data_IF_595618208446
#
_entry.id   IF_595618208446
#
_cell.length_a   1.000
_cell.length_b   1.000
_cell.length_c   1.000
_cell.angle_alpha   90.00
_cell.angle_beta   90.00
_cell.angle_gamma   90.00
#
_symmetry.space_group_name_H-M   'P 1'
#
loop_
_entity.id
_entity.type
_entity.pdbx_description
1 polymer ?
#
# COMPACT_ATOMS: atom_id res chain seq x y z
N UNK A 1 27.45 10.96 -76.49
CA UNK A 1 26.30 11.45 -75.74
C UNK A 1 25.25 10.53 -74.85
N UNK A 2 25.09 9.15 -75.21
CA UNK A 2 24.22 8.09 -74.19
C UNK A 2 25.39 7.67 -73.33
N UNK A 3 26.79 7.66 -73.63
CA UNK A 3 27.78 6.98 -72.15
C UNK A 3 27.64 8.37 -70.79
N UNK A 4 27.62 9.28 -70.78
CA UNK A 4 27.80 10.30 -69.82
C UNK A 4 26.16 10.33 -69.03
N UNK A 5 25.18 9.79 -69.69
CA UNK A 5 23.90 10.29 -68.72
C UNK A 5 23.79 8.58 -68.20
N UNK A 6 24.29 7.87 -68.73
CA UNK A 6 24.61 6.31 -68.14
C UNK A 6 25.03 6.21 -66.61
N UNK A 7 25.91 7.13 -66.70
CA UNK A 7 26.90 7.18 -65.55
C UNK A 7 26.31 8.07 -64.63
N UNK A 8 25.40 9.30 -65.11
CA UNK A 8 24.71 10.11 -63.89
C UNK A 8 23.68 9.18 -63.24
N UNK A 9 23.30 8.62 -64.18
CA UNK A 9 21.97 7.54 -63.50
C UNK A 9 22.31 6.51 -62.62
N UNK A 10 23.41 5.84 -62.81
CA UNK A 10 24.01 5.27 -61.75
C UNK A 10 24.57 6.11 -60.44
N UNK A 11 25.31 6.90 -60.56
CA UNK A 11 25.45 7.96 -59.95
C UNK A 11 24.23 8.47 -58.81
N UNK A 12 23.57 8.85 -59.59
CA UNK A 12 21.80 8.87 -58.78
C UNK A 12 21.47 7.82 -57.91
N UNK A 13 21.08 6.58 -58.74
CA UNK A 13 21.16 5.71 -57.68
C UNK A 13 21.89 4.96 -56.70
N UNK A 14 23.14 5.93 -57.37
CA UNK A 14 24.17 5.19 -55.68
C UNK A 14 23.84 5.96 -54.34
N UNK A 15 23.45 7.46 -54.66
CA UNK A 15 23.51 8.64 -53.95
C UNK A 15 21.96 7.92 -52.98
N UNK A 16 20.85 7.15 -53.96
CA UNK A 16 19.55 7.05 -53.08
C UNK A 16 20.05 5.91 -52.05
N UNK A 17 20.92 5.13 -52.39
CA UNK A 17 20.79 4.00 -51.58
C UNK A 17 21.83 4.30 -50.83
N UNK A 18 22.52 5.10 -50.35
CA UNK A 18 23.61 5.77 -49.12
C UNK A 18 22.55 6.57 -48.53
N UNK A 19 21.14 7.02 -48.95
CA UNK A 19 20.01 7.70 -47.79
C UNK A 19 19.60 6.78 -47.08
N UNK A 20 19.25 5.12 -47.73
CA UNK A 20 18.41 3.88 -46.99
C UNK A 20 19.54 3.63 -46.16
N UNK A 21 20.48 3.96 -45.78
CA UNK A 21 21.51 3.24 -44.81
C UNK A 21 21.46 3.84 -43.26
N UNK A 22 20.88 5.14 -43.50
CA UNK A 22 20.66 5.85 -41.61
C UNK A 22 20.09 5.12 -40.88
N UNK A 23 20.93 4.33 -40.02
CA UNK A 23 20.54 3.75 -38.70
C UNK A 23 19.30 2.96 -38.49
N UNK A 24 18.95 2.06 -38.91
CA UNK A 24 18.60 1.11 -37.58
C UNK A 24 19.46 1.38 -36.11
N UNK A 25 19.32 1.88 -35.41
CA UNK A 25 19.91 2.01 -33.89
C UNK A 25 18.99 0.22 -33.62
N UNK A 26 19.82 -0.36 -33.86
CA UNK A 26 19.54 -1.80 -33.50
C UNK A 26 19.21 -1.72 -31.34
N UNK A 27 17.86 -1.67 -31.42
CA UNK A 27 17.31 -1.50 -29.95
C UNK A 27 18.12 -3.09 -29.89
N UNK A 28 19.09 -2.71 -28.63
CA UNK A 28 19.92 -3.87 -27.75
C UNK A 28 18.32 -4.32 -27.09
N UNK A 29 17.35 -5.15 -27.43
CA UNK A 29 16.43 -5.51 -26.43
C UNK A 29 17.18 -6.01 -24.85
N UNK A 30 17.68 -5.11 -24.07
CA UNK A 30 17.67 -5.31 -23.11
C UNK A 30 16.87 -6.43 -22.73
N UNK A 31 17.52 -7.64 -22.00
CA UNK A 31 16.68 -8.98 -21.63
C UNK A 31 15.63 -8.12 -20.52
N UNK A 32 14.04 -8.16 -21.06
CA UNK A 32 13.22 -7.49 -20.12
C UNK A 32 13.91 -7.96 -18.90
N UNK A 33 14.22 -6.69 -17.89
CA UNK A 33 14.64 -6.70 -16.41
C UNK A 33 13.00 -7.13 -16.07
N UNK A 34 12.51 -8.33 -16.06
CA UNK A 34 11.58 -8.58 -15.68
C UNK A 34 11.11 -8.17 -13.88
N UNK A 35 10.74 -6.83 -14.43
CA UNK A 35 10.40 -6.24 -12.89
C UNK A 35 10.01 -7.28 -11.93
N UNK A 36 10.11 -7.16 -10.68
CA UNK A 36 9.49 -7.88 -9.63
C UNK A 36 8.45 -7.34 -9.47
N UNK A 37 7.51 -8.63 -9.62
CA UNK A 37 6.05 -8.40 -9.76
C UNK A 37 6.01 -7.55 -8.05
N UNK A 38 5.61 -6.10 -8.14
CA UNK A 38 5.27 -5.22 -6.62
C UNK A 38 3.79 -5.71 -6.09
N UNK A 39 3.24 -5.70 -6.99
CA UNK A 39 1.67 -6.29 -6.78
C UNK A 39 1.50 -7.35 -5.64
N UNK A 40 0.66 -6.96 -5.16
CA UNK A 40 -0.11 -7.83 -3.38
C UNK A 40 -1.30 -8.27 -4.19
N UNK A 41 -1.02 -9.64 -3.83
CA UNK A 41 -2.23 -10.62 -3.71
C UNK A 41 -3.17 -10.76 -3.20
N UNK A 42 -3.70 -11.27 -3.13
CA UNK A 42 -5.24 -11.10 -2.06
C UNK A 42 -4.62 -12.37 -1.02
N UNK A 43 -4.24 -13.58 -1.40
CA UNK A 43 -3.42 -14.39 -0.25
C UNK A 43 -2.41 -13.70 0.31
N UNK A 44 -1.18 -13.11 -0.36
CA UNK A 44 -0.36 -12.50 0.02
C UNK A 44 -0.95 -11.19 1.41
N UNK A 45 -1.74 -10.54 1.00
CA UNK A 45 -2.32 -9.95 1.70
C UNK A 45 -2.93 -10.07 3.19
N UNK A 46 -3.58 -11.72 2.97
CA UNK A 46 -4.17 -12.05 4.33
C UNK A 46 -3.14 -12.63 4.96
N UNK A 47 -1.59 -13.22 4.31
CA UNK A 47 -1.10 -13.78 5.57
C UNK A 47 -0.37 -13.02 6.14
N UNK A 48 -0.20 -11.34 5.57
CA UNK A 48 0.89 -10.29 5.71
C UNK A 48 -0.77 -9.86 7.64
N UNK A 49 -1.88 -9.75 7.12
CA UNK A 49 -2.59 -9.48 7.97
C UNK A 49 -2.88 -10.17 9.16
N UNK A 50 -3.16 -11.29 8.90
CA UNK A 50 -2.70 -12.36 9.72
C UNK A 50 -1.48 -12.38 11.02
N UNK A 51 -0.22 -12.43 9.69
CA UNK A 51 1.05 -12.39 10.86
C UNK A 51 1.17 -10.92 11.79
N UNK A 52 0.72 -9.82 11.09
CA UNK A 52 0.83 -8.75 12.22
C UNK A 52 -0.26 -8.66 13.15
N UNK A 53 -1.57 -9.32 13.17
CA UNK A 53 -2.86 -9.17 13.81
C UNK A 53 -2.58 -10.27 14.95
N UNK A 54 -1.90 -11.36 14.89
CA UNK A 54 -1.38 -12.61 15.84
C UNK A 54 0.11 -12.16 16.57
N UNK A 55 0.88 -11.41 15.94
CA UNK A 55 2.10 -10.56 16.85
C UNK A 55 2.03 -9.98 17.71
N UNK A 56 1.92 -9.94 18.62
CA UNK A 56 1.97 -9.56 20.12
C UNK A 56 3.10 -8.05 19.93
N UNK A 57 4.25 -8.68 19.80
CA UNK A 57 5.33 -7.65 19.50
C UNK A 57 5.09 -6.64 19.12
N UNK A 58 4.09 -6.38 17.49
CA UNK A 58 3.56 -5.09 16.95
C UNK A 58 2.62 -4.78 17.90
N UNK A 59 2.19 -4.20 18.92
CA UNK A 59 0.94 -4.12 19.49
C UNK A 59 1.72 -3.95 20.94
N UNK A 60 2.52 -4.67 21.69
CA UNK A 60 2.96 -4.38 23.19
C UNK A 60 4.21 -4.16 23.01
N UNK A 61 4.53 -2.66 22.83
CA UNK A 61 5.65 -2.33 24.55
C UNK A 61 5.74 -1.35 24.89
N UNK A 62 4.51 -0.60 25.86
CA UNK A 62 4.25 0.58 26.01
C UNK A 62 4.44 -0.01 27.65
N UNK A 63 5.49 -0.65 28.48
CA UNK A 63 5.99 -0.82 29.54
C UNK A 63 7.16 -1.13 29.69
N UNK A 64 7.77 -0.49 29.50
CA UNK A 64 9.95 -0.39 30.18
C UNK A 64 10.06 -0.73 31.68
N UNK A 65 9.40 -1.47 31.96
CA UNK A 65 10.33 -1.54 33.35
C UNK A 65 11.73 -2.63 33.18
N UNK A 66 12.94 -1.71 33.16
CA UNK A 66 13.91 -2.29 33.04
C UNK A 66 14.48 -3.35 33.91
N UNK A 67 13.80 -4.74 33.90
CA UNK A 67 14.18 -5.75 35.05
C UNK A 67 13.84 -7.28 34.05
N UNK A 68 15.33 -7.96 34.05
CA UNK A 68 15.42 -8.70 33.38
C UNK A 68 14.38 -10.05 33.72
N UNK A 69 13.54 -10.29 32.70
CA UNK A 69 12.22 -11.17 32.35
C UNK A 69 12.68 -12.00 31.21
N UNK A 70 13.17 -13.14 31.42
CA UNK A 70 13.23 -14.34 30.08
C UNK A 70 11.78 -13.88 29.52
N UNK A 71 11.72 -14.33 28.13
CA UNK A 71 11.78 -14.22 26.99
C UNK A 71 10.12 -15.18 27.62
N UNK A 72 9.19 -14.79 27.90
CA UNK A 72 7.88 -15.48 27.82
C UNK A 72 7.39 -15.34 26.10
N UNK A 73 7.36 -16.19 25.67
CA UNK A 73 6.25 -16.70 24.33
C UNK A 73 5.48 -15.84 24.38
N UNK A 74 5.46 -15.12 23.23
CA UNK A 74 4.12 -14.03 23.33
C UNK A 74 3.13 -15.00 22.84
N UNK A 75 1.72 -14.64 23.78
CA UNK A 75 0.45 -15.14 24.00
C UNK A 75 -0.19 -15.35 22.38
N UNK A 76 0.13 -15.62 21.08
CA UNK A 76 -0.62 -15.88 19.84
C UNK A 76 -1.79 -15.44 20.26
N UNK A 77 -2.49 -14.21 19.81
CA UNK A 77 -3.71 -13.97 19.55
C UNK A 77 -4.41 -14.89 18.46
N UNK A 78 -5.29 -15.62 18.66
CA UNK A 78 -5.91 -16.57 17.31
C UNK A 78 -6.86 -16.31 16.83
N UNK A 79 -6.55 -14.77 15.93
CA UNK A 79 -7.48 -13.94 15.46
C UNK A 79 -7.45 -14.87 14.52
N UNK A 80 -8.82 -14.24 13.37
CA UNK A 80 -9.28 -14.88 12.13
C UNK A 80 -9.65 -14.25 11.48
N UNK A 81 -9.71 -13.81 9.66
CA UNK A 81 -10.18 -13.11 9.03
C UNK A 81 -11.74 -13.03 8.71
N UNK A 82 -13.14 -12.30 9.06
CA UNK A 82 -14.09 -12.44 9.05
C UNK A 82 -14.71 -11.93 7.67
N UNK A 83 -14.30 -10.73 7.17
CA UNK A 83 -14.29 -10.34 6.20
C UNK A 83 -13.43 -9.36 5.58
N UNK A 84 -13.20 -9.87 4.01
CA UNK A 84 -12.75 -8.88 3.10
C UNK A 84 -12.73 -7.76 2.19
N UNK A 85 -12.62 -6.51 2.06
CA UNK A 85 -12.88 -5.77 1.09
C UNK A 85 -12.07 -5.08 0.45
N UNK A 86 -12.06 -5.08 -1.08
CA UNK A 86 -10.81 -4.69 -1.84
C UNK A 86 -11.27 -3.38 -2.84
N UNK A 87 -10.50 -2.23 -1.82
CA UNK A 87 -10.56 -1.02 -3.06
C UNK A 87 -8.99 -0.78 -4.12
N UNK A 88 -10.16 -0.95 -5.75
CA UNK A 88 -9.45 -0.91 -6.69
C UNK A 88 -9.14 0.48 -6.68
N UNK A 89 -7.53 0.45 -7.32
CA UNK A 89 -7.39 1.89 -8.18
C UNK A 89 -7.79 2.32 -9.70
N UNK A 90 -7.51 3.15 -10.57
CA UNK A 90 -8.10 3.33 -11.68
C UNK A 90 -7.88 2.66 -12.86
N UNK A 91 -6.48 2.05 -12.42
CA UNK A 91 -6.51 1.19 -13.66
C UNK A 91 -7.07 -0.51 -13.40
N UNK A 92 -7.58 -0.58 -12.47
CA UNK A 92 -8.70 -2.00 -12.09
C UNK A 92 -7.49 -2.72 -11.36
N UNK A 93 -6.56 -1.90 -10.21
CA UNK A 93 -5.35 -3.34 -9.47
C UNK A 93 -6.30 -3.26 -8.25
N UNK A 94 -6.22 -4.14 -7.30
CA UNK A 94 -6.26 -3.80 -5.76
C UNK A 94 -5.21 -2.82 -5.48
N UNK A 95 -5.92 -1.69 -4.62
CA UNK A 95 -5.15 -0.64 -4.13
C UNK A 95 -4.93 -0.69 -3.11
N UNK A 96 -5.88 -1.05 -1.64
CA UNK A 96 -5.86 -1.53 -0.66
C UNK A 96 -7.21 -2.50 -0.17
N UNK A 97 -6.42 -3.24 0.91
CA UNK A 97 -7.08 -4.61 1.22
C UNK A 97 -7.26 -4.43 2.82
N UNK A 98 -8.99 -4.82 3.05
CA UNK A 98 -9.01 -4.21 4.24
C UNK A 98 -9.47 -5.57 5.02
N UNK A 99 -9.59 -5.85 5.69
CA UNK A 99 -9.34 -6.85 6.75
C UNK A 99 -9.97 -6.29 7.86
N UNK A 100 -11.32 -7.13 7.86
CA UNK A 100 -11.73 -7.00 9.57
C UNK A 100 -12.02 -8.59 10.50
N UNK A 101 -11.59 -8.60 11.48
CA UNK A 101 -10.82 -9.52 12.02
C UNK A 101 -12.03 -10.14 12.99
N UNK A 102 -11.75 -11.63 13.49
CA UNK A 102 -12.46 -11.91 14.34
C UNK A 102 -11.84 -12.11 15.68
N UNK A 103 -12.85 -11.70 16.96
CA UNK A 103 -13.13 -11.55 17.30
C UNK A 103 -13.60 -10.01 17.08
N UNK A 104 -12.94 -9.33 17.11
CA UNK A 104 -13.12 -7.64 16.36
C UNK A 104 -11.31 -7.09 16.02
N UNK A 105 -11.34 -6.03 15.32
CA UNK A 105 -10.37 -5.20 15.16
C UNK A 105 -10.21 -5.54 13.80
N UNK A 106 -9.57 -4.31 12.59
CA UNK A 106 -9.17 -4.63 11.63
C UNK A 106 -7.42 -4.29 11.21
N UNK A 107 -7.44 -4.73 9.82
CA UNK A 107 -6.46 -4.41 9.54
C UNK A 107 -6.07 -4.12 7.82
N UNK A 108 -5.81 -3.26 7.20
CA UNK A 108 -5.19 -2.54 5.74
C UNK A 108 -3.93 -2.83 5.92
N UNK A 109 -4.56 -3.38 4.14
CA UNK A 109 -2.85 -4.03 4.12
C UNK A 109 -2.90 -3.35 2.41
N UNK A 110 -1.70 -2.32 1.94
CA UNK A 110 -0.93 -2.06 0.87
C UNK A 110 -1.14 -2.92 0.10
N UNK A 111 -2.04 -2.59 -1.31
CA UNK A 111 -1.62 -3.45 -2.48
C UNK A 111 -0.64 -3.57 -3.52
N UNK A 112 0.60 -2.67 -2.82
CA UNK A 112 1.85 -2.78 -3.49
C UNK A 112 3.12 -2.83 -2.46
N UNK A 113 4.10 -3.53 -2.68
CA UNK A 113 4.90 -3.75 -2.17
C UNK A 113 5.77 -2.61 -1.52
N UNK A 114 5.70 -1.46 -2.84
CA UNK A 114 6.76 -0.27 -2.88
C UNK A 114 5.81 0.42 -1.78
N UNK A 115 5.13 0.12 -0.60
CA UNK A 115 4.25 0.88 0.53
C UNK A 115 4.46 0.04 1.89
N UNK A 116 4.54 0.55 2.76
CA UNK A 116 4.59 0.33 3.93
C UNK A 116 3.19 -1.02 4.17
N UNK A 117 3.21 -2.33 4.49
CA UNK A 117 2.71 -3.25 4.10
C UNK A 117 1.30 -2.96 5.15
N UNK A 118 1.64 -2.76 6.18
CA UNK A 118 0.31 -2.40 7.49
C UNK A 118 0.26 -0.35 7.12
N UNK A 119 -1.26 -0.60 6.31
CA UNK A 119 -1.58 1.19 6.30
C UNK A 119 -2.38 1.77 7.11
N UNK A 120 -3.19 0.95 7.72
CA UNK A 120 -3.63 1.43 9.51
C UNK A 120 -4.47 -0.30 9.68
N UNK A 121 -4.82 0.05 11.31
CA UNK A 121 -5.12 -1.01 11.82
C UNK A 121 -6.05 -0.15 12.87
N UNK A 122 -6.88 -1.51 13.88
CA UNK A 122 -7.11 -0.96 14.90
C UNK A 122 -7.92 -2.76 16.00
N UNK A 123 -7.37 -2.41 17.07
CA UNK A 123 -7.48 -3.58 18.16
C UNK A 123 -9.12 -3.99 18.06
N UNK A 124 -10.17 -3.07 18.11
CA UNK A 124 -11.09 -3.34 18.75
C UNK A 124 -12.44 -2.91 18.39
N UNK A 125 -11.98 -2.18 16.95
CA UNK A 125 -13.16 -1.80 16.14
C UNK A 125 -13.26 -2.43 14.99
N UNK A 126 -14.41 -2.48 13.86
CA UNK A 126 -14.92 -2.97 13.00
C UNK A 126 -15.03 -1.98 12.06
N UNK A 127 -14.55 -2.36 10.71
CA UNK A 127 -14.14 -1.12 9.43
C UNK A 127 -15.53 -0.93 8.87
N UNK A 128 -15.91 -0.38 8.47
CA UNK A 128 -17.31 -0.13 7.85
C UNK A 128 -17.39 1.42 6.90
N UNK A 129 -17.18 0.63 5.33
CA UNK A 129 -16.85 2.61 4.41
C UNK A 129 -18.67 2.77 4.24
N UNK A 130 -19.69 1.66 3.94
CA UNK A 130 -20.60 1.66 3.48
C UNK A 130 -21.79 2.51 4.28
N UNK A 131 -21.16 2.76 5.67
CA UNK A 131 -22.00 3.50 6.67
C UNK A 131 -20.85 4.94 7.25
N UNK A 132 -20.11 5.16 6.75
CA UNK A 132 -19.02 6.63 7.27
C UNK A 132 -19.73 7.65 6.34
N UNK A 133 -20.06 8.42 6.68
CA UNK A 133 -20.38 10.05 6.64
C UNK A 133 -18.81 11.17 6.65
N UNK A 134 -18.14 10.15 7.07
CA UNK A 134 -16.52 11.29 7.56
C UNK A 134 -15.76 11.25 6.11
N UNK A 135 -16.05 12.49 5.92
CA UNK A 135 -14.88 13.34 5.02
C UNK A 135 -14.04 13.03 4.94
N UNK A 136 -12.89 12.90 5.91
CA UNK A 136 -11.52 12.61 6.33
C UNK A 136 -11.36 11.35 6.23
N UNK A 137 -11.69 10.12 6.29
CA UNK A 137 -12.12 9.12 5.92
C UNK A 137 -11.46 8.80 4.30
N UNK A 138 -13.19 9.37 3.75
CA UNK A 138 -13.18 9.13 2.60
C UNK A 138 -12.03 9.62 1.76
N UNK A 139 -11.47 11.18 2.03
CA UNK A 139 -10.19 11.85 1.45
C UNK A 139 -9.05 10.41 1.36
N UNK A 140 -8.86 10.22 2.68
CA UNK A 140 -7.69 9.64 3.16
C UNK A 140 -7.23 8.46 2.23
N UNK A 141 -8.58 7.85 1.97
CA UNK A 141 -8.35 6.61 0.82
C UNK A 141 -8.19 7.10 -0.39
N UNK A 142 -9.08 8.23 -0.95
CA UNK A 142 -8.42 8.66 -1.63
C UNK A 142 -6.82 9.39 -2.28
N UNK A 143 -6.38 9.77 -0.81
CA UNK A 143 -5.30 9.70 -1.19
C UNK A 143 -3.96 8.50 -1.25
N UNK A 144 -4.33 7.70 -0.04
CA UNK A 144 -3.39 6.02 -0.19
C UNK A 144 -3.79 5.64 -1.39
N UNK A 145 -4.64 5.28 -2.59
CA UNK A 145 -5.20 5.15 -3.38
C UNK A 145 -3.97 5.69 -4.95
N UNK A 146 -4.17 7.17 -4.63
CA UNK A 146 -3.44 8.02 -5.57
C UNK A 146 -2.13 7.76 -5.45
N UNK A 147 -1.17 7.43 -4.15
CA UNK A 147 -0.09 7.62 -3.73
C UNK A 147 0.33 5.73 -4.41
N UNK A 148 -0.54 4.66 -4.38
CA UNK A 148 -0.41 3.33 -4.90
C UNK A 148 -0.41 3.44 -5.88
N UNK A 149 -1.06 4.03 -7.02
CA UNK A 149 -1.31 4.32 -8.34
C UNK A 149 0.27 4.64 -8.94
N UNK A 150 0.54 5.87 -8.47
CA UNK A 150 2.35 6.56 -8.70
C UNK A 150 3.19 5.39 -8.14
N UNK A 151 3.18 4.96 -7.44
CA UNK A 151 3.36 3.85 -7.22
C UNK A 151 4.22 2.87 -7.93
N UNK A 152 3.15 2.32 -8.64
CA UNK A 152 2.98 1.82 -9.67
C UNK A 152 3.67 1.80 -11.00
N UNK A 153 3.27 2.76 -11.15
CA UNK A 153 3.91 3.90 -12.45
C UNK A 153 5.12 4.20 -12.38
N UNK A 154 5.87 4.49 -11.32
CA UNK A 154 7.26 5.12 -11.27
C UNK A 154 8.24 3.89 -11.08
N UNK A 155 8.86 3.60 -12.04
CA UNK A 155 10.01 2.59 -12.06
C UNK A 155 11.37 2.48 -10.84
N UNK A 156 11.34 4.12 -11.15
CA UNK A 156 12.23 4.75 -10.33
C UNK A 156 12.04 4.93 -8.61
N UNK A 157 11.03 5.07 -8.30
CA UNK A 157 9.81 5.00 -7.03
C UNK A 157 10.97 4.15 -6.17
N UNK A 158 11.96 4.17 -5.67
CA UNK A 158 12.96 3.22 -4.47
C UNK A 158 11.49 2.99 -3.23
N UNK A 159 12.01 1.86 -3.08
CA UNK A 159 11.29 1.17 -2.19
C UNK A 159 12.75 1.50 -1.20
N UNK A 160 12.26 2.01 -0.02
CA UNK A 160 13.12 2.56 1.27
C UNK A 160 13.75 0.85 1.58
N UNK A 161 14.44 0.26 2.04
CA UNK A 161 15.00 -0.54 3.30
C UNK A 161 14.32 -1.08 3.59
N UNK A 162 14.07 0.22 4.84
CA UNK A 162 12.80 0.08 5.82
C UNK A 162 11.50 -0.66 5.59
N UNK A 163 10.51 -0.48 4.53
CA UNK A 163 9.97 -1.04 3.96
C UNK A 163 9.94 -2.31 3.42
N UNK A 164 10.77 -2.84 2.72
CA UNK A 164 11.79 -4.40 1.97
C UNK A 164 11.79 -5.33 3.37
N UNK A 165 12.35 -3.95 4.45
CA UNK A 165 12.13 -5.10 5.95
C UNK A 165 11.02 -5.62 6.50
N UNK A 166 10.82 -4.31 6.74
CA UNK A 166 8.44 -4.43 7.20
C UNK A 166 8.29 -6.02 6.06
N UNK A 167 7.91 -5.22 5.18
CA UNK A 167 7.68 -6.73 4.29
C UNK A 167 8.36 -8.22 4.73
N UNK A 168 9.33 -8.17 4.88
CA UNK A 168 10.21 -9.57 4.94
C UNK A 168 10.09 -9.96 6.76
N UNK A 169 9.54 -9.20 7.50
CA UNK A 169 8.90 -9.51 8.52
C UNK A 169 7.54 -10.34 8.58
N UNK A 170 6.69 -9.58 7.55
CA UNK A 170 5.79 -9.43 7.81
C UNK A 170 5.09 -10.98 6.65
N UNK A 171 5.86 -10.89 5.58
CA UNK A 171 5.92 -12.63 4.84
C UNK A 171 6.76 -12.84 4.38
N UNK A 172 7.61 -13.83 4.91
CA UNK A 172 8.87 -14.00 4.99
C UNK A 172 9.54 -14.83 3.63
N UNK A 173 9.78 -15.09 2.39
CA UNK A 173 10.18 -15.82 1.49
C UNK A 173 10.26 -17.55 1.88
N UNK A 174 8.96 -17.74 1.10
CA UNK A 174 8.91 -19.47 1.36
C UNK A 174 9.95 -19.93 0.67
N UNK A 175 11.06 -20.68 2.02
CA UNK A 175 11.92 -21.89 1.66
C UNK A 175 13.73 -20.45 1.84
N UNK A 176 13.43 -19.49 2.96
CA UNK A 176 14.34 -19.10 2.96
C UNK A 176 14.90 -19.55 4.47
N UNK A 177 16.45 -19.54 4.78
CA UNK A 177 16.78 -19.60 6.54
C UNK A 177 15.45 -18.67 7.37
N UNK A 178 14.88 -18.88 8.18
CA UNK A 178 14.62 -18.12 9.24
C UNK A 178 15.66 -16.87 9.87
N UNK A 179 15.93 -16.07 9.00
CA UNK A 179 16.81 -15.27 9.51
C UNK A 179 15.42 -14.29 10.90
N UNK A 180 15.62 -14.70 11.93
CA UNK A 180 15.39 -14.17 13.18
C UNK A 180 15.48 -12.31 12.99
N UNK A 181 14.67 -12.03 12.29
CA UNK A 181 15.12 -10.63 12.31
C UNK A 181 15.50 -10.07 13.54
N UNK A 182 16.61 -9.25 14.37
CA UNK A 182 17.04 -9.06 15.39
C UNK A 182 15.87 -8.17 15.85
N UNK A 183 15.81 -8.18 17.30
CA UNK A 183 14.55 -7.33 17.99
C UNK A 183 14.04 -5.94 17.19
N UNK A 184 13.40 -5.69 16.14
CA UNK A 184 13.13 -4.91 16.15
C UNK A 184 12.42 -4.39 17.33
N UNK A 185 13.08 -3.27 17.64
CA UNK A 185 12.01 -2.17 18.91
C UNK A 185 11.44 -1.63 17.73
N UNK A 186 10.19 -1.50 17.74
CA UNK A 186 9.19 -0.85 17.95
C UNK A 186 8.86 0.14 19.14
N UNK A 187 9.19 1.39 19.38
CA UNK A 187 8.33 1.74 20.53
C UNK A 187 7.38 2.55 19.88
N UNK A 188 5.88 1.74 20.53
CA UNK A 188 4.93 2.49 20.07
C UNK A 188 4.04 3.20 21.20
N UNK A 189 3.97 4.66 21.01
CA UNK A 189 2.85 4.73 22.14
C UNK A 189 1.69 4.87 21.70
N UNK A 190 0.41 4.19 22.41
CA UNK A 190 -0.45 4.43 22.62
C UNK A 190 -1.24 5.21 21.93
N UNK A 191 -2.72 5.59 21.92
CA UNK A 191 -3.69 6.99 21.71
C UNK A 191 -3.25 7.14 22.83
N UNK A 192 -2.87 8.68 22.71
CA UNK A 192 -2.75 9.64 24.24
C UNK A 192 -4.27 10.25 24.53
N UNK A 193 -4.78 10.09 23.52
CA UNK A 193 -6.27 10.74 23.49
C UNK A 193 -7.42 9.82 24.17
N UNK A 194 -8.09 9.75 24.61
CA UNK A 194 -9.21 9.26 25.99
C UNK A 194 -10.47 9.37 24.86
N UNK A 195 -10.72 10.48 24.69
CA UNK A 195 -11.90 11.41 24.12
C UNK A 195 -12.36 10.58 22.62
N UNK A 196 -13.60 10.29 22.25
CA UNK A 196 -14.09 10.13 21.16
C UNK A 196 -15.03 11.42 20.78
N UNK A 197 -14.39 12.17 20.09
CA UNK A 197 -15.55 13.35 19.72
C UNK A 197 -16.00 13.24 18.29
N UNK A 198 -17.04 13.54 17.84
CA UNK A 198 -18.20 13.58 16.67
C UNK A 198 -18.04 14.76 15.85
N UNK A 199 -19.26 15.23 15.08
CA UNK A 199 -19.51 16.81 14.45
C UNK A 199 -21.23 16.66 14.66
N UNK A 200 -21.50 15.95 15.11
CA UNK A 200 -23.04 15.60 15.90
C UNK A 200 -23.53 16.04 16.96
N UNK A 201 -24.77 16.12 17.36
CA UNK A 201 -25.12 16.17 18.50
C UNK A 201 -24.43 16.58 19.47
N UNK A 202 -24.49 17.48 20.52
CA UNK A 202 -23.81 17.40 21.61
C UNK A 202 -22.29 18.19 21.51
N UNK A 203 -21.86 17.98 20.11
CA UNK A 203 -20.89 18.41 19.93
C UNK A 203 -21.12 19.90 18.85
N UNK A 204 -22.13 19.82 18.71
CA UNK A 204 -22.11 20.81 17.52
C UNK A 204 -23.34 21.91 17.69
N UNK A 205 -24.25 21.22 19.43
CA UNK A 205 -25.23 22.44 20.28
C UNK A 205 -25.30 23.50 19.93
N UNK A 206 -23.70 24.78 19.34
CA UNK A 206 -23.44 26.37 19.73
C UNK A 206 -23.44 26.35 18.04
N UNK A 207 -23.63 25.52 17.23
CA UNK A 207 -23.56 25.88 15.73
C UNK A 207 -25.05 26.66 15.46
N UNK A 208 -25.18 27.52 14.37
CA UNK A 208 -26.13 28.07 13.62
C UNK A 208 -27.55 26.94 13.11
N UNK A 209 -28.36 27.15 13.85
CA UNK A 209 -29.74 26.46 12.96
C UNK A 209 -29.33 26.82 11.55
N UNK A 210 -29.25 26.01 10.64
CA UNK A 210 -29.34 25.59 9.07
C UNK A 210 -31.04 25.34 8.73
N UNK A 211 -31.50 25.33 9.25
CA UNK A 211 -33.62 24.97 9.03
C UNK A 211 -33.48 23.71 7.66
N UNK A 212 -33.17 22.69 8.13
CA UNK A 212 -33.74 21.77 6.59
C UNK A 212 -33.77 20.58 6.92
N UNK A 213 -33.57 19.93 8.12
CA UNK A 213 -34.08 18.12 8.32
C UNK A 213 -33.49 17.62 9.47
N UNK A 214 -34.10 17.30 10.55
CA UNK A 214 -34.26 16.56 12.10
C UNK A 214 -33.20 17.12 12.56
N UNK A 215 -33.57 17.21 13.83
CA UNK A 215 -32.68 18.00 14.42
C UNK A 215 -31.33 17.34 14.37
N UNK A 216 -30.50 17.62 13.71
CA UNK A 216 -28.93 17.87 13.92
C UNK A 216 -27.98 18.94 14.00
N UNK A 217 -28.89 19.82 15.08
CA UNK A 217 -28.31 20.81 16.01
C UNK A 217 -29.38 20.94 17.29
N UNK A 218 -29.56 19.76 17.94
CA UNK A 218 -29.72 19.65 19.14
C UNK A 218 -31.07 20.46 19.80
N UNK A 219 -31.61 21.29 19.36
CA UNK A 219 -32.79 21.96 20.28
C UNK A 219 -33.77 21.53 19.70
N UNK A 220 -34.79 20.64 20.38
CA UNK A 220 -36.22 20.41 20.97
C UNK A 220 -36.37 21.51 21.49
#
# INVERSE_FOLDING_TARGET
MKLSILKKQFFVLFLIAVFFSSCQKKQFENPQKVQPNTDVSINLAKSVALNFSNNLDFFQKNNVSPSNSKFKSSEKKNRKIKRVKIIYDENNLPAIYIMNLDPTGFVIVSGTKKESPILAFSENNIFSLEKTKNNGLKNWIRIIKGKISYLRKNETAETNDSITELWAALAPPVGGEETVPGPIVNEQVGPLLQTNWGQGERYNDLVPYLGCTIPTNGRV
#
